data_IF_747799269252
#
_entry.id   IF_747799269252
#
_cell.length_a   1.000
_cell.length_b   1.000
_cell.length_c   1.000
_cell.angle_alpha   90.00
_cell.angle_beta   90.00
_cell.angle_gamma   90.00
#
_symmetry.space_group_name_H-M   'P 1'
#
loop_
_entity.id
_entity.type
_entity.pdbx_description
1 polymer ?
#
# COMPACT_ATOMS: atom_id res chain seq x y z
N UNK A 1 -7.23 -43.41 -27.26
CA UNK A 1 -7.00 -43.02 -26.09
C UNK A 1 -6.63 -41.89 -26.74
N UNK A 2 -7.79 -40.17 -26.14
CA UNK A 2 -7.62 -39.10 -26.33
C UNK A 2 -6.48 -38.40 -25.50
N UNK A 3 -6.08 -38.03 -26.23
CA UNK A 3 -4.81 -37.08 -25.72
C UNK A 3 -5.33 -35.98 -25.75
N UNK A 4 -5.98 -35.32 -24.20
CA UNK A 4 -5.86 -34.13 -23.92
C UNK A 4 -5.16 -33.35 -23.81
N UNK A 5 -4.96 -32.48 -24.69
CA UNK A 5 -3.57 -31.37 -24.63
C UNK A 5 -3.82 -30.84 -23.20
N UNK A 6 -3.00 -29.94 -22.50
CA UNK A 6 -3.08 -29.48 -21.90
C UNK A 6 -3.01 -27.89 -22.02
N UNK A 7 -4.53 -27.91 -21.58
CA UNK A 7 -5.43 -26.06 -22.00
C UNK A 7 -4.24 -25.43 -20.85
N UNK A 8 -2.86 -24.92 -21.87
CA UNK A 8 -2.57 -23.56 -20.12
C UNK A 8 -3.46 -22.73 -21.12
N UNK A 9 -4.22 -22.24 -19.62
CA UNK A 9 -4.85 -20.98 -19.48
C UNK A 9 -4.00 -20.03 -19.36
N UNK A 10 -4.36 -18.96 -20.89
CA UNK A 10 -3.63 -17.90 -21.18
C UNK A 10 -3.79 -17.00 -19.99
N UNK A 11 -3.65 -16.03 -20.16
CA UNK A 11 -3.92 -14.79 -19.37
C UNK A 11 -4.74 -13.90 -20.07
N UNK A 12 -6.07 -13.70 -19.45
CA UNK A 12 -6.88 -12.42 -19.89
C UNK A 12 -6.86 -11.06 -19.83
N UNK A 13 -7.21 -10.41 -20.15
CA UNK A 13 -7.66 -8.95 -19.68
C UNK A 13 -8.88 -8.35 -19.46
N UNK A 14 -9.09 -8.81 -18.24
CA UNK A 14 -10.22 -9.10 -18.09
C UNK A 14 -10.67 -7.24 -17.53
N UNK A 15 -11.90 -6.81 -17.66
CA UNK A 15 -12.52 -5.25 -17.89
C UNK A 15 -13.91 -5.13 -17.44
N UNK A 16 -13.67 -4.66 -16.10
CA UNK A 16 -15.34 -4.27 -15.44
C UNK A 16 -15.60 -2.25 -16.46
N UNK A 17 -17.03 -2.66 -16.62
CA UNK A 17 -17.29 -1.70 -17.33
C UNK A 17 -18.54 -1.22 -16.64
N UNK A 18 -19.20 -1.91 -16.10
CA UNK A 18 -20.55 -1.31 -15.07
C UNK A 18 -20.38 -1.91 -13.73
N UNK A 19 -20.84 -1.17 -12.71
CA UNK A 19 -20.73 -1.46 -11.07
C UNK A 19 -21.34 -2.75 -10.70
N UNK A 20 -21.09 -2.93 -10.10
CA UNK A 20 -21.10 -4.59 -8.85
C UNK A 20 -20.53 -5.06 -8.65
N UNK A 21 -20.30 -6.60 -8.38
CA UNK A 21 -19.56 -7.30 -7.31
C UNK A 21 -18.38 -8.07 -8.23
N UNK A 22 -17.33 -8.37 -7.60
CA UNK A 22 -16.29 -9.00 -8.07
C UNK A 22 -16.49 -10.35 -8.55
N UNK A 23 -17.25 -10.99 -7.66
CA UNK A 23 -17.70 -12.24 -7.87
C UNK A 23 -18.51 -12.36 -9.20
N UNK A 24 -19.69 -11.71 -9.35
CA UNK A 24 -20.82 -11.30 -9.89
C UNK A 24 -20.22 -12.27 -11.91
N UNK A 25 -20.83 -12.60 -12.35
CA UNK A 25 -20.96 -12.91 -13.95
C UNK A 25 -21.60 -11.85 -14.46
N UNK A 26 -21.14 -11.83 -15.56
CA UNK A 26 -21.72 -10.19 -16.54
C UNK A 26 -20.97 -9.03 -16.36
N UNK A 27 -20.11 -9.07 -15.21
CA UNK A 27 -19.98 -7.78 -14.14
C UNK A 27 -18.09 -7.61 -15.48
N UNK A 28 -17.48 -8.83 -16.00
CA UNK A 28 -16.16 -8.64 -16.32
C UNK A 28 -16.31 -8.92 -17.66
N UNK A 29 -15.92 -8.07 -18.55
CA UNK A 29 -15.82 -8.64 -20.61
C UNK A 29 -14.26 -8.84 -20.35
N UNK A 30 -13.92 -10.08 -21.68
CA UNK A 30 -12.67 -10.00 -22.20
C UNK A 30 -11.96 -11.33 -20.93
N UNK A 31 -12.78 -11.70 -19.91
CA UNK A 31 -12.33 -12.88 -18.75
C UNK A 31 -12.16 -13.95 -19.84
N UNK A 32 -11.06 -14.97 -19.75
CA UNK A 32 -11.51 -16.80 -20.52
C UNK A 32 -12.86 -17.33 -19.53
N UNK A 33 -13.43 -16.18 -18.13
CA UNK A 33 -14.18 -17.23 -16.97
C UNK A 33 -14.80 -15.95 -16.52
N UNK A 34 -15.78 -16.09 -16.07
CA UNK A 34 -16.88 -15.43 -15.78
C UNK A 34 -16.61 -13.93 -14.56
N UNK A 35 -15.19 -14.70 -13.53
CA UNK A 35 -14.61 -13.67 -13.08
C UNK A 35 -12.95 -13.51 -12.90
N UNK A 36 -12.15 -12.63 -12.79
CA UNK A 36 -10.68 -12.43 -13.20
C UNK A 36 -9.77 -13.71 -12.58
N UNK A 37 -9.10 -14.68 -13.00
CA UNK A 37 -8.60 -15.53 -12.05
C UNK A 37 -7.07 -15.07 -11.83
N UNK A 38 -6.05 -15.60 -11.35
CA UNK A 38 -4.35 -15.33 -10.74
C UNK A 38 -3.29 -15.05 -12.02
N UNK A 39 -4.11 -15.47 -13.23
CA UNK A 39 -3.21 -15.08 -13.93
C UNK A 39 -3.22 -13.81 -15.18
N UNK A 40 -4.73 -13.39 -14.87
CA UNK A 40 -5.33 -11.97 -15.74
C UNK A 40 -5.30 -10.59 -14.98
N UNK A 41 -5.24 -10.07 -16.04
CA UNK A 41 -4.79 -8.45 -15.55
C UNK A 41 -6.63 -8.15 -15.48
N UNK A 42 -6.80 -7.70 -14.82
CA UNK A 42 -8.24 -6.49 -14.51
C UNK A 42 -8.29 -5.06 -14.09
N UNK A 43 -9.16 -4.33 -15.66
CA UNK A 43 -9.27 -3.27 -15.40
C UNK A 43 -10.64 -2.98 -14.64
N UNK A 44 -10.66 -1.90 -14.10
CA UNK A 44 -12.08 -1.51 -13.93
C UNK A 44 -12.27 -0.09 -14.37
N UNK A 45 -12.95 0.34 -15.40
CA UNK A 45 -13.18 1.08 -16.82
C UNK A 45 -13.97 2.45 -15.74
N UNK A 46 -14.05 3.66 -16.14
CA UNK A 46 -14.23 4.65 -15.34
C UNK A 46 -15.05 4.87 -14.97
N UNK A 47 -15.89 5.18 -14.08
CA UNK A 47 -17.36 5.45 -13.60
C UNK A 47 -18.13 4.09 -13.32
N UNK A 48 -17.46 3.03 -12.88
CA UNK A 48 -17.44 1.34 -12.56
C UNK A 48 -17.06 1.64 -11.48
N UNK A 49 -17.73 0.83 -10.21
CA UNK A 49 -17.41 0.36 -9.26
C UNK A 49 -17.62 -0.97 -8.71
N UNK A 50 -16.32 -1.50 -8.55
CA UNK A 50 -16.56 -3.13 -8.55
C UNK A 50 -16.57 -2.83 -6.87
N UNK A 51 -17.07 -3.63 -6.24
CA UNK A 51 -17.08 -4.30 -4.74
C UNK A 51 -16.70 -6.12 -4.60
N UNK A 52 -15.36 -5.76 -4.24
CA UNK A 52 -14.59 -7.59 -3.83
C UNK A 52 -15.62 -7.77 -2.40
N UNK A 53 -16.55 -9.20 -3.06
CA UNK A 53 -17.38 -9.79 -2.50
C UNK A 53 -16.96 -11.45 -2.35
N UNK A 54 -16.10 -12.02 -3.14
CA UNK A 54 -15.83 -13.10 -2.92
C UNK A 54 -14.11 -12.96 -1.92
N UNK A 55 -14.38 -14.05 -1.77
CA UNK A 55 -13.07 -14.66 -0.17
C UNK A 55 -11.46 -14.62 -1.27
N UNK A 56 -11.08 -13.81 -1.10
CA UNK A 56 -9.10 -14.28 -1.29
C UNK A 56 -8.93 -14.28 -3.16
N UNK A 57 -9.37 -13.23 -3.90
CA UNK A 57 -9.42 -13.33 -4.85
C UNK A 57 -7.85 -12.90 -5.51
N UNK A 58 -7.46 -14.03 -6.41
CA UNK A 58 -5.75 -13.32 -6.90
C UNK A 58 -5.99 -12.81 -8.33
N UNK A 59 -5.54 -11.61 -8.66
CA UNK A 59 -5.04 -11.32 -9.91
C UNK A 59 -3.29 -11.05 -10.22
N UNK A 60 -3.02 -11.20 -11.52
CA UNK A 60 -1.47 -11.06 -11.93
C UNK A 60 -1.49 -8.99 -11.81
N UNK A 61 -2.20 -7.76 -12.30
CA UNK A 61 -2.91 -6.72 -12.08
C UNK A 61 -3.67 -6.20 -12.32
N UNK A 62 -3.71 -4.79 -11.10
CA UNK A 62 -5.61 -4.43 -11.60
C UNK A 62 -4.75 -2.88 -11.91
N UNK A 63 -5.74 -2.03 -12.71
CA UNK A 63 -5.83 -1.30 -13.31
C UNK A 63 -7.14 -0.34 -12.96
N UNK A 64 -7.22 0.93 -12.51
CA UNK A 64 -8.45 1.52 -11.89
C UNK A 64 -8.65 2.88 -12.77
N UNK A 65 -9.59 2.65 -13.75
CA UNK A 65 -9.28 3.35 -15.30
C UNK A 65 -8.51 5.08 -15.57
N UNK A 66 -8.43 5.33 -16.68
CA UNK A 66 -7.55 5.77 -17.15
C UNK A 66 -7.94 7.28 -17.23
N UNK A 67 -9.30 7.50 -17.46
CA UNK A 67 -9.83 8.96 -17.56
C UNK A 67 -10.84 9.28 -16.75
N UNK A 68 -12.08 8.32 -16.20
CA UNK A 68 -13.11 8.34 -15.31
C UNK A 68 -12.90 7.50 -13.77
N UNK A 69 -12.98 7.80 -12.78
CA UNK A 69 -12.77 7.05 -11.79
C UNK A 69 -13.19 6.17 -11.29
N UNK A 70 -12.40 4.99 -12.36
CA UNK A 70 -12.77 3.71 -11.51
C UNK A 70 -12.60 3.72 -10.29
N UNK A 71 -13.47 2.57 -9.30
CA UNK A 71 -13.02 2.54 -7.77
C UNK A 71 -13.22 1.19 -7.53
N UNK A 72 -12.12 0.54 -6.67
CA UNK A 72 -12.57 -0.93 -6.42
C UNK A 72 -12.97 -0.48 -4.57
N UNK A 73 -13.63 -1.46 -4.25
CA UNK A 73 -14.47 -0.99 -3.37
C UNK A 73 -13.64 -2.62 -2.49
N UNK A 74 -12.90 -3.05 -1.33
CA UNK A 74 -12.37 -4.23 -0.95
C UNK A 74 -13.57 -4.37 0.44
N UNK A 75 -14.26 -5.46 0.37
CA UNK A 75 -15.21 -5.61 1.77
C UNK A 75 -14.49 -6.01 2.83
N UNK A 76 -14.54 -6.15 4.17
CA UNK A 76 -14.21 -6.38 5.30
C UNK A 76 -13.97 -8.31 4.84
N UNK A 77 -12.74 -8.99 5.39
CA UNK A 77 -12.34 -10.22 5.66
C UNK A 77 -11.88 -10.85 4.22
N UNK A 78 -11.89 -9.64 2.79
CA UNK A 78 -11.68 -10.22 1.94
C UNK A 78 -10.26 -9.60 1.17
N UNK A 79 -9.47 -10.06 0.76
CA UNK A 79 -8.14 -10.07 0.03
C UNK A 79 -8.40 -10.16 -1.40
N UNK A 80 -7.54 -8.79 -1.68
CA UNK A 80 -6.97 -8.94 -3.34
C UNK A 80 -5.69 -9.15 -2.95
N UNK A 81 -4.97 -10.06 -3.88
CA UNK A 81 -3.83 -10.42 -4.15
C UNK A 81 -3.37 -10.11 -5.51
N UNK A 82 -2.53 -9.39 -5.61
CA UNK A 82 -2.24 -8.62 -7.33
C UNK A 82 -0.89 -9.34 -7.07
N UNK A 83 -0.48 -10.51 -7.54
CA UNK A 83 1.08 -11.16 -7.69
C UNK A 83 1.86 -10.87 -8.84
N UNK A 84 1.83 -10.00 -9.40
CA UNK A 84 2.49 -9.09 -11.18
C UNK A 84 4.03 -9.55 -10.93
N UNK A 85 4.09 -10.63 -12.02
CA UNK A 85 5.27 -11.11 -12.46
C UNK A 85 6.07 -10.38 -13.52
N UNK A 86 5.50 -8.86 -13.88
CA UNK A 86 5.97 -8.14 -15.12
C UNK A 86 5.95 -6.86 -15.21
N UNK A 87 6.44 -5.92 -14.48
CA UNK A 87 6.80 -4.42 -14.26
C UNK A 87 4.85 -3.68 -14.23
N UNK A 88 4.07 -4.39 -13.71
CA UNK A 88 2.90 -3.52 -13.96
C UNK A 88 2.64 -3.08 -12.10
N UNK A 89 2.98 -2.16 -11.96
CA UNK A 89 2.46 -1.57 -10.72
C UNK A 89 1.20 -1.50 -10.74
N UNK A 90 0.58 -1.13 -9.35
CA UNK A 90 -1.12 -0.88 -9.48
C UNK A 90 -1.04 0.49 -9.49
N UNK A 91 -1.50 0.97 -10.89
CA UNK A 91 -1.23 2.25 -11.24
C UNK A 91 -3.07 2.93 -10.77
N UNK A 92 -3.32 3.64 -9.92
CA UNK A 92 -3.90 4.36 -9.17
C UNK A 92 -3.72 5.44 -9.89
N UNK A 93 -4.44 5.84 -11.61
CA UNK A 93 -4.38 7.34 -12.20
C UNK A 93 -4.92 8.30 -11.82
N UNK A 94 -4.68 9.79 -11.67
CA UNK A 94 -4.92 10.83 -11.36
C UNK A 94 -6.36 10.87 -10.89
N UNK A 95 -7.39 10.44 -11.45
CA UNK A 95 -8.69 10.09 -10.97
C UNK A 95 -9.26 8.95 -10.33
N UNK A 96 -8.09 7.92 -9.90
CA UNK A 96 -8.44 6.64 -9.72
C UNK A 96 -9.11 6.39 -8.16
N UNK A 97 -9.53 5.88 -7.56
CA UNK A 97 -9.85 6.15 -6.05
C UNK A 97 -9.14 4.08 -5.64
N UNK A 98 -8.58 3.71 -5.24
CA UNK A 98 -8.64 3.16 -4.22
C UNK A 98 -8.76 2.93 -2.75
N UNK A 99 -10.27 2.28 -2.61
CA UNK A 99 -10.87 3.21 -1.24
C UNK A 99 -10.52 0.92 -0.38
N UNK A 100 -9.70 1.71 0.23
CA UNK A 100 -9.63 0.46 1.55
C UNK A 100 -10.18 0.48 2.87
N UNK A 101 -11.13 -0.36 3.15
CA UNK A 101 -11.89 -0.59 4.02
C UNK A 101 -13.39 0.00 3.67
N UNK A 102 -14.37 0.33 5.04
CA UNK A 102 -15.72 0.14 4.88
C UNK A 102 -15.98 1.20 4.53
N UNK A 103 -17.78 1.18 3.95
CA UNK A 103 -19.12 2.08 4.07
C UNK A 103 -19.67 2.44 5.22
N UNK A 104 -19.40 1.49 6.48
CA UNK A 104 -20.56 1.28 7.62
C UNK A 104 -19.93 0.21 8.25
N UNK A 105 -19.15 -0.03 10.21
CA UNK A 105 -19.13 -0.34 10.93
C UNK A 105 -17.95 -1.28 11.09
N UNK A 106 -17.40 -1.90 10.74
CA UNK A 106 -16.26 -3.31 11.15
C UNK A 106 -14.60 -3.06 10.63
N UNK A 107 -14.12 -3.81 10.96
CA UNK A 107 -12.59 -2.64 11.60
C UNK A 107 -11.54 -3.73 11.40
N UNK A 108 -11.54 -4.77 9.92
CA UNK A 108 -10.38 -5.32 9.36
C UNK A 108 -10.81 -5.86 7.96
N UNK A 109 -10.24 -4.56 7.58
CA UNK A 109 -10.15 -4.81 5.72
C UNK A 109 -8.42 -5.51 5.61
N UNK A 110 -7.75 -6.00 4.70
CA UNK A 110 -6.44 -5.79 4.67
C UNK A 110 -6.45 -6.05 3.01
N UNK A 111 -5.90 -5.16 2.48
CA UNK A 111 -4.88 -4.98 0.81
C UNK A 111 -3.53 -5.31 0.83
N UNK A 112 -3.29 -5.85 0.51
CA UNK A 112 -1.79 -6.93 0.42
C UNK A 112 -1.29 -6.48 -0.68
N UNK A 113 -0.09 -5.24 -0.73
CA UNK A 113 0.10 -5.26 -2.47
C UNK A 113 1.48 -5.66 -2.73
N UNK A 114 1.86 -7.12 -2.86
CA UNK A 114 2.73 -7.79 -3.20
C UNK A 114 3.09 -7.62 -4.37
N UNK A 115 4.34 -7.15 -4.24
CA UNK A 115 5.11 -7.34 -6.10
C UNK A 115 6.66 -7.49 -5.77
N UNK A 116 7.08 -8.93 -6.33
CA UNK A 116 8.26 -9.42 -6.09
C UNK A 116 8.61 -8.67 -7.33
N UNK A 117 9.01 -8.31 -7.76
CA UNK A 117 9.68 -8.22 -9.19
C UNK A 117 10.23 -6.76 -9.24
N UNK A 118 10.64 -5.75 -8.39
CA UNK A 118 11.35 -4.73 -8.50
C UNK A 118 10.54 -3.28 -8.49
N UNK A 119 8.87 -3.47 -8.77
CA UNK A 119 8.17 -2.36 -9.20
C UNK A 119 7.67 -1.59 -7.83
N UNK A 120 7.31 -0.22 -7.93
CA UNK A 120 7.30 0.18 -6.17
C UNK A 120 5.51 0.55 -6.45
N UNK A 121 4.78 1.16 -5.61
CA UNK A 121 3.74 1.99 -5.29
C UNK A 121 3.79 3.30 -5.62
N UNK A 122 3.28 3.71 -6.85
CA UNK A 122 3.31 4.93 -7.56
C UNK A 122 1.45 5.34 -7.51
N UNK A 123 1.38 6.34 -6.30
CA UNK A 123 0.37 7.02 -6.18
C UNK A 123 -0.21 8.41 -6.99
N UNK A 124 -0.86 7.87 -7.94
CA UNK A 124 -1.07 9.31 -8.63
C UNK A 124 -2.57 9.99 -8.74
N UNK A 125 -3.70 9.34 -8.27
CA UNK A 125 -4.31 9.35 -7.46
C UNK A 125 -4.53 9.65 -6.17
N UNK A 126 -6.32 9.39 -5.98
CA UNK A 126 -6.71 9.10 -4.15
C UNK A 126 -6.17 7.89 -3.55
N UNK A 127 -5.53 8.02 -2.73
CA UNK A 127 -5.48 6.88 -1.72
C UNK A 127 -6.13 7.13 -0.21
N UNK A 128 -7.33 6.55 -0.54
CA UNK A 128 -8.74 7.00 0.33
C UNK A 128 -8.07 5.70 1.52
N UNK A 129 -7.79 5.70 2.84
CA UNK A 129 -8.46 5.21 3.93
C UNK A 129 -9.49 5.11 4.10
N UNK A 130 -10.67 3.90 4.69
CA UNK A 130 -11.50 4.70 5.25
C UNK A 130 -12.00 3.14 6.05
N UNK A 131 -11.67 3.55 7.33
CA UNK A 131 -12.30 2.10 8.67
C UNK A 131 -10.64 1.94 9.36
N UNK A 132 -10.40 1.36 10.47
CA UNK A 132 -9.33 0.96 10.86
C UNK A 132 -8.64 -0.18 10.41
N UNK A 133 -8.89 -0.35 9.07
CA UNK A 133 -7.85 -1.09 8.23
C UNK A 133 -6.74 -1.05 8.10
N UNK A 134 -6.00 -1.99 8.17
CA UNK A 134 -4.32 -1.96 8.07
C UNK A 134 -3.66 -2.16 6.25
N UNK A 135 -3.28 -1.58 5.82
CA UNK A 135 -2.42 -1.45 4.85
C UNK A 135 -1.04 -2.06 4.72
N UNK A 136 -0.84 -3.59 4.59
CA UNK A 136 0.59 -3.76 4.60
C UNK A 136 0.83 -3.99 3.01
N UNK A 137 2.38 -3.21 2.81
CA UNK A 137 2.85 -2.98 1.90
C UNK A 137 3.90 -3.87 1.58
N UNK A 138 3.90 -4.84 1.09
CA UNK A 138 4.86 -5.95 0.50
C UNK A 138 5.48 -5.50 -0.79
N UNK A 139 6.53 -4.48 -0.87
CA UNK A 139 6.89 -3.92 -2.17
C UNK A 139 8.21 -4.01 -1.63
N UNK A 140 8.77 -5.04 -2.88
CA UNK A 140 9.90 -4.37 -3.61
C UNK A 140 10.81 -3.65 -3.74
N UNK A 141 9.72 -1.85 -4.45
CA UNK A 141 10.25 -1.07 -4.76
C UNK A 141 9.64 0.25 -3.52
N UNK A 142 9.99 1.63 -3.97
CA UNK A 142 9.45 2.52 -3.68
C UNK A 142 8.16 2.92 -3.25
N UNK A 143 7.81 3.49 -2.21
CA UNK A 143 6.34 4.23 -2.20
C UNK A 143 6.44 5.78 -2.54
N UNK A 144 5.87 5.97 -3.83
CA UNK A 144 6.24 7.45 -4.46
C UNK A 144 4.38 7.99 -4.32
N UNK A 145 4.33 8.57 -3.31
CA UNK A 145 2.73 9.38 -3.29
C UNK A 145 2.66 10.94 -4.20
N UNK A 146 2.30 11.07 -5.28
CA UNK A 146 2.24 12.05 -5.95
C UNK A 146 0.23 12.95 -5.91
N UNK A 147 -0.37 12.15 -5.24
CA UNK A 147 -1.78 12.01 -5.11
C UNK A 147 -1.94 12.34 -3.72
N UNK A 148 -3.79 12.49 -3.56
CA UNK A 148 -4.02 12.66 -2.35
C UNK A 148 -4.19 11.25 -1.26
N UNK A 149 -3.35 11.39 0.00
CA UNK A 149 -3.83 10.46 1.23
C UNK A 149 -4.66 10.74 2.05
N UNK A 150 -5.85 10.44 2.43
CA UNK A 150 -6.98 10.89 3.17
C UNK A 150 -6.36 10.01 4.52
N UNK A 151 -6.21 10.36 5.26
CA UNK A 151 -5.84 9.89 6.27
C UNK A 151 -7.46 9.75 7.70
N UNK A 152 -7.53 8.56 7.93
CA UNK A 152 -8.46 7.79 9.16
C UNK A 152 -7.54 7.75 10.53
N UNK A 153 -8.07 7.90 11.57
CA UNK A 153 -7.47 8.33 12.71
C UNK A 153 -6.69 6.70 13.47
N UNK A 154 -7.30 5.78 12.35
CA UNK A 154 -6.57 4.59 13.36
C UNK A 154 -6.08 3.46 11.93
N UNK A 155 -5.68 3.93 10.70
CA UNK A 155 -5.22 3.08 9.75
C UNK A 155 -3.72 3.01 10.07
N UNK A 156 -3.12 1.87 9.77
CA UNK A 156 -1.70 1.92 9.51
C UNK A 156 -1.31 1.24 7.78
N UNK A 157 -0.34 1.72 8.03
CA UNK A 157 0.53 1.87 6.80
C UNK A 157 1.71 0.67 7.09
N UNK A 158 2.12 -0.40 6.91
CA UNK A 158 3.03 -1.33 7.44
C UNK A 158 3.74 -1.39 6.14
N UNK A 159 5.49 -1.07 6.10
CA UNK A 159 6.49 -1.70 5.49
C UNK A 159 7.17 -2.61 5.61
N UNK A 160 6.50 -4.26 5.03
CA UNK A 160 7.24 -5.25 5.20
C UNK A 160 7.75 -6.16 3.81
N UNK A 161 8.18 -5.41 3.07
CA UNK A 161 8.97 -5.91 1.66
C UNK A 161 9.91 -6.12 2.22
N UNK A 162 10.88 -7.28 1.15
CA UNK A 162 11.42 -7.81 1.71
C UNK A 162 13.10 -7.28 1.13
N UNK A 163 13.21 -6.07 -0.01
CA UNK A 163 14.03 -5.24 -0.13
C UNK A 163 14.44 -3.89 0.23
N UNK A 164 15.16 -3.48 0.16
CA UNK A 164 15.34 -1.88 0.58
C UNK A 164 14.40 -0.83 -0.29
N UNK A 165 13.73 0.00 0.41
CA UNK A 165 12.98 0.41 -0.24
C UNK A 165 12.90 2.33 -0.27
N UNK A 166 12.78 3.18 -0.67
CA UNK A 166 12.14 4.70 -0.27
C UNK A 166 11.03 4.89 -0.38
N UNK A 167 10.72 5.85 1.02
CA UNK A 167 9.70 6.28 1.68
C UNK A 167 9.14 8.00 0.45
N UNK A 168 8.65 8.06 -0.37
CA UNK A 168 8.12 9.88 -1.08
C UNK A 168 7.17 9.94 -1.06
N UNK A 169 6.85 11.66 -0.78
CA UNK A 169 5.67 12.44 -0.79
C UNK A 169 6.19 13.50 -1.77
N UNK A 170 5.71 13.39 -2.88
CA UNK A 170 6.16 14.37 -3.68
C UNK A 170 4.67 15.42 -4.27
N UNK A 171 4.01 15.63 -3.11
CA UNK A 171 3.05 16.74 -2.76
C UNK A 171 4.05 17.80 -2.23
N UNK A 172 3.21 18.98 -3.06
CA UNK A 172 4.16 20.36 -2.56
C UNK A 172 3.76 20.48 -0.88
N UNK A 173 2.36 19.82 -0.51
CA UNK A 173 2.13 20.32 0.71
C UNK A 173 2.02 18.90 0.75
N UNK A 174 3.34 18.41 2.23
CA UNK A 174 3.47 17.03 3.00
C UNK A 174 2.36 16.38 3.69
N UNK A 175 1.51 15.49 3.41
CA UNK A 175 0.54 15.14 3.42
C UNK A 175 0.90 13.99 5.05
N UNK A 176 0.12 13.81 5.84
CA UNK A 176 0.22 12.65 6.94
C UNK A 176 -0.10 11.80 6.51
N UNK A 177 0.44 10.66 6.70
CA UNK A 177 0.03 8.99 6.14
C UNK A 177 -0.11 8.37 7.26
N UNK A 178 -0.45 8.97 8.58
CA UNK A 178 -1.59 8.25 9.27
C UNK A 178 -0.48 7.45 10.20
N UNK A 179 -0.61 6.53 11.15
CA UNK A 179 0.19 5.37 11.35
C UNK A 179 1.20 4.42 10.62
N UNK A 180 2.69 4.81 10.84
CA UNK A 180 3.42 3.79 9.85
C UNK A 180 4.15 2.85 10.58
N UNK A 181 4.30 1.95 10.33
CA UNK A 181 4.99 0.64 11.04
C UNK A 181 6.30 0.20 9.91
N UNK A 182 7.57 0.12 9.97
CA UNK A 182 8.63 -0.57 9.57
C UNK A 182 8.73 -1.99 10.00
N UNK A 183 8.30 -2.95 9.57
CA UNK A 183 8.40 -4.16 10.19
C UNK A 183 8.79 -5.18 8.90
N UNK A 184 10.09 -5.08 8.22
CA UNK A 184 10.93 -5.68 6.99
C UNK A 184 10.87 -7.15 7.39
N UNK A 185 11.96 -7.23 8.62
CA UNK A 185 12.32 -8.25 9.82
C UNK A 185 13.20 -9.64 8.25
N UNK A 186 13.72 -9.36 7.42
CA UNK A 186 14.28 -10.06 6.49
C UNK A 186 15.71 -10.10 7.37
N UNK A 187 15.87 -11.95 6.52
CA UNK A 187 17.45 -12.53 7.13
C UNK A 187 18.62 -11.76 6.30
N UNK A 188 17.64 -10.81 5.42
CA UNK A 188 18.88 -9.88 4.96
C UNK A 188 19.40 -8.81 5.26
N UNK A 189 19.62 -7.75 6.32
CA UNK A 189 19.52 -7.14 7.05
C UNK A 189 19.67 -5.40 6.44
N UNK A 190 20.44 -5.65 5.44
CA UNK A 190 20.84 -4.26 4.20
C UNK A 190 19.05 -4.05 3.46
N UNK A 191 18.27 -5.35 3.48
CA UNK A 191 16.90 -5.22 2.78
C UNK A 191 16.15 -4.67 3.90
N UNK A 192 16.23 -4.42 4.99
CA UNK A 192 15.01 -4.49 6.25
C UNK A 192 15.31 -2.58 5.85
N UNK A 193 15.59 -1.44 5.28
CA UNK A 193 15.86 -0.33 5.39
C UNK A 193 15.30 0.20 4.48
N UNK A 194 14.02 1.20 4.98
CA UNK A 194 13.39 2.59 4.53
C UNK A 194 14.50 3.72 4.57
N UNK A 195 14.32 4.47 3.05
CA UNK A 195 15.34 5.51 3.00
C UNK A 195 14.00 6.59 2.85
N UNK A 196 13.93 8.19 3.39
CA UNK A 196 13.13 9.15 2.96
C UNK A 196 13.61 9.32 1.49
N UNK A 197 13.06 9.64 0.72
CA UNK A 197 12.80 10.24 -0.89
C UNK A 197 12.71 11.82 -0.76
N UNK A 198 11.84 12.31 -0.06
CA UNK A 198 11.73 13.31 0.14
C UNK A 198 10.96 14.05 1.51
N UNK A 199 11.04 14.70 2.09
CA UNK A 199 9.97 15.16 3.26
C UNK A 199 8.87 14.59 3.40
N UNK A 200 8.49 14.32 4.56
CA UNK A 200 7.02 13.11 4.57
C UNK A 200 6.37 13.26 6.38
N UNK A 201 5.14 13.72 6.58
CA UNK A 201 5.16 14.07 7.78
C UNK A 201 3.95 12.17 7.70
N UNK A 202 3.45 12.05 9.18
CA UNK A 202 3.10 10.70 9.48
C UNK A 202 2.54 11.43 11.29
N UNK A 203 1.83 10.26 11.87
CA UNK A 203 1.02 10.22 13.04
C UNK A 203 1.62 10.04 14.19
N UNK A 204 2.60 8.58 13.92
CA UNK A 204 3.31 7.91 14.20
C UNK A 204 4.21 7.12 13.45
N UNK A 205 5.69 6.75 13.89
CA UNK A 205 6.35 5.76 13.32
C UNK A 205 6.72 4.83 14.44
N UNK A 206 6.88 3.40 13.94
CA UNK A 206 7.24 2.40 14.46
C UNK A 206 8.44 2.04 13.51
N UNK A 207 9.83 1.90 14.24
CA UNK A 207 10.75 1.02 13.47
C UNK A 207 11.39 0.04 14.45
N UNK A 208 10.36 -1.39 13.76
CA UNK A 208 10.32 -2.70 14.50
C UNK A 208 11.14 -3.99 14.32
N UNK A 209 12.21 -3.11 14.41
CA UNK A 209 13.74 -3.80 14.60
C UNK A 209 13.60 -5.12 15.23
N UNK A 210 14.21 -6.28 14.67
CA UNK A 210 14.43 -7.14 16.31
C UNK A 210 16.30 -7.43 15.89
N UNK A 211 16.99 -8.17 17.13
CA UNK A 211 18.38 -8.47 17.40
C UNK A 211 18.92 -9.43 16.30
N UNK A 212 18.00 -10.34 15.64
CA UNK A 212 18.34 -10.66 14.58
C UNK A 212 18.06 -10.13 13.20
N UNK A 213 16.94 -9.40 13.06
CA UNK A 213 16.49 -8.91 11.47
C UNK A 213 16.25 -6.90 12.15
N UNK A 214 17.08 -6.58 12.28
CA UNK A 214 17.25 -5.01 12.78
C UNK A 214 16.42 -4.28 11.49
N UNK A 215 15.45 -3.34 11.28
CA UNK A 215 14.87 -2.83 10.87
C UNK A 215 15.28 -0.95 10.88
N UNK A 216 15.26 -0.36 9.62
CA UNK A 216 16.23 0.97 9.50
C UNK A 216 15.43 1.63 9.17
N UNK A 217 14.93 2.96 9.69
CA UNK A 217 14.37 4.00 8.80
C UNK A 217 16.12 5.43 8.68
N UNK A 218 16.20 5.44 7.36
CA UNK A 218 17.10 6.69 7.63
C UNK A 218 16.50 8.14 6.58
N UNK A 219 17.05 9.08 7.24
CA UNK A 219 15.74 9.91 7.00
C UNK A 219 17.10 11.06 5.67
N UNK A 220 18.19 10.75 5.54
CA UNK A 220 19.19 11.20 4.00
C UNK A 220 19.60 12.45 4.70
N UNK A 221 18.55 13.36 4.12
CA UNK A 221 18.89 14.67 3.82
C UNK A 221 17.61 15.50 4.14
N UNK A 222 15.65 14.59 4.30
CA UNK A 222 14.95 15.05 4.32
C UNK A 222 14.48 15.24 6.06
N UNK A 223 13.45 16.07 5.73
CA UNK A 223 12.42 16.03 7.44
C UNK A 223 11.13 14.86 7.57
N UNK A 224 11.15 14.34 8.46
CA UNK A 224 10.36 13.51 9.30
C UNK A 224 9.44 14.18 10.33
N UNK A 225 7.78 15.08 9.45
CA UNK A 225 6.87 15.47 10.74
C UNK A 225 6.23 14.45 11.15
N UNK A 226 6.49 14.47 12.68
CA UNK A 226 5.61 13.90 13.44
C UNK A 226 3.92 14.54 14.06
N UNK A 227 3.02 14.20 13.94
CA UNK A 227 2.12 15.14 14.34
C UNK A 227 1.25 14.28 15.43
N UNK A 228 1.35 13.39 15.95
CA UNK A 228 1.17 12.14 17.25
C UNK A 228 1.59 12.59 18.70
N UNK A 229 0.37 13.03 19.49
CA UNK A 229 0.79 13.38 20.72
C UNK A 229 1.47 11.75 21.39
N UNK A 230 2.19 11.98 22.93
CA UNK A 230 2.67 10.86 23.45
C UNK A 230 4.46 10.63 22.99
N UNK A 231 4.17 9.20 22.58
CA UNK A 231 5.27 8.65 21.86
C UNK A 231 5.18 8.59 20.22
N UNK A 232 5.09 9.51 19.61
CA UNK A 232 4.96 9.54 18.26
C UNK A 232 6.07 8.85 17.25
N UNK A 233 6.93 8.45 17.98
CA UNK A 233 8.29 7.93 17.40
C UNK A 233 8.84 6.74 18.33
N UNK A 234 8.52 5.42 18.19
CA UNK A 234 8.88 3.86 18.94
C UNK A 234 9.78 3.71 17.88
N UNK A 235 11.40 3.47 18.71
CA UNK A 235 12.64 2.46 18.17
C UNK A 235 12.77 1.32 18.80
N UNK A 236 12.51 0.60 17.80
CA UNK A 236 12.98 -1.46 18.64
C UNK A 236 14.17 -1.31 17.72
N UNK A 237 14.13 -1.02 16.55
CA UNK A 237 15.36 -0.98 15.48
C UNK A 237 16.35 0.03 15.65
N UNK A 238 16.68 0.22 14.02
CA UNK A 238 17.84 1.49 13.68
C UNK A 238 17.07 3.00 13.38
N UNK A 239 17.78 4.34 13.82
CA UNK A 239 17.53 5.19 13.59
C UNK A 239 18.27 5.97 12.75
N UNK A 240 18.23 6.32 11.74
CA UNK A 240 19.57 7.29 10.99
C UNK A 240 19.06 8.40 10.58
N UNK A 241 19.72 9.38 11.11
CA UNK A 241 19.32 11.36 11.17
C UNK A 241 20.28 11.91 9.41
N UNK A 242 21.28 11.14 9.86
CA UNK A 242 22.10 11.41 8.76
C UNK A 242 22.23 12.93 8.72
N UNK A 243 21.39 13.76 7.19
CA UNK A 243 21.69 15.32 7.63
C UNK A 243 20.16 15.73 7.97
N UNK A 244 19.09 14.72 7.88
CA UNK A 244 17.60 14.89 7.71
C UNK A 244 17.51 15.47 9.48
N UNK A 245 16.13 15.90 9.74
CA UNK A 245 15.62 16.23 10.72
C UNK A 245 14.23 15.71 11.31
N UNK A 246 14.03 15.32 12.24
CA UNK A 246 12.59 15.49 12.94
C UNK A 246 11.93 16.61 13.53
N UNK A 247 10.92 16.80 13.42
CA UNK A 247 9.85 17.81 13.82
C UNK A 247 8.42 17.09 13.96
N UNK A 248 8.59 17.46 15.30
CA UNK A 248 7.11 17.19 16.03
C UNK A 248 6.07 18.14 16.13
N UNK A 249 4.98 17.98 15.76
CA UNK A 249 4.12 19.28 15.82
C UNK A 249 2.60 19.56 16.59
N UNK A 250 2.49 18.02 17.32
CA UNK A 250 1.31 17.73 18.46
C UNK A 250 1.26 18.64 19.20
N UNK A 251 -0.24 19.00 19.36
CA UNK A 251 -0.88 20.21 20.32
C UNK A 251 -0.53 20.11 21.54
N UNK A 252 -0.66 18.62 21.84
CA UNK A 252 -0.75 18.17 23.46
C UNK A 252 0.55 17.50 23.51
N UNK A 253 1.86 18.25 23.23
CA UNK A 253 2.81 17.97 23.64
C UNK A 253 3.57 16.27 23.04
N UNK A 254 4.68 16.29 23.31
CA UNK A 254 6.31 14.83 23.24
C UNK A 254 6.37 14.11 24.42
N UNK A 255 6.01 13.49 24.98
CA UNK A 255 6.24 12.96 26.30
C UNK A 255 7.75 12.28 26.29
N UNK A 256 8.25 11.98 25.09
CA UNK A 256 9.71 11.38 24.85
C UNK A 256 10.26 12.16 23.77
N UNK A 257 11.10 12.90 24.14
CA UNK A 257 12.77 13.45 23.60
C UNK A 257 13.73 12.62 24.63
N UNK A 258 13.70 11.18 24.61
CA UNK A 258 14.73 10.60 25.55
C UNK A 258 16.08 10.71 24.31
N UNK A 259 17.36 11.35 24.83
CA UNK A 259 18.35 11.49 24.09
C UNK A 259 18.81 10.59 23.30
N UNK A 260 18.40 9.35 23.37
CA UNK A 260 18.34 7.85 22.87
C UNK A 260 18.25 8.13 21.56
N UNK A 261 17.03 8.61 21.16
CA UNK A 261 16.40 8.67 19.93
C UNK A 261 17.08 9.64 18.96
N UNK A 262 18.18 10.30 19.50
CA UNK A 262 18.79 11.43 18.47
C UNK A 262 20.59 11.13 18.37
N UNK A 263 21.13 10.01 18.83
CA UNK A 263 22.63 9.46 19.02
C UNK A 263 22.21 8.40 18.29
#
# INVERSE_FOLDING_TARGET
>A
MALSSPQVAWASACSATTTGNWGTAGIWTNCNSTTPQSTDTATIAGGATVTLDSSSPTIQSLTLGSTYSGKLIVQSSQTLTVTNSGNTAINITSNGTLQIGESSGNTNGTVTLDHSSGGGITNAGNLTFTGSGTLALNLTGAIVNSGTVTKVSTSTITFNGTTAQTWTDNNATKQDFGVVVINKTNATVSNNKITLGSAVKATSVTIDGTASAEDTLDLSSYTLTLTGSGTPLTRSGTFTSSTGTVEYTSTDGVSALSSAAMT
#
